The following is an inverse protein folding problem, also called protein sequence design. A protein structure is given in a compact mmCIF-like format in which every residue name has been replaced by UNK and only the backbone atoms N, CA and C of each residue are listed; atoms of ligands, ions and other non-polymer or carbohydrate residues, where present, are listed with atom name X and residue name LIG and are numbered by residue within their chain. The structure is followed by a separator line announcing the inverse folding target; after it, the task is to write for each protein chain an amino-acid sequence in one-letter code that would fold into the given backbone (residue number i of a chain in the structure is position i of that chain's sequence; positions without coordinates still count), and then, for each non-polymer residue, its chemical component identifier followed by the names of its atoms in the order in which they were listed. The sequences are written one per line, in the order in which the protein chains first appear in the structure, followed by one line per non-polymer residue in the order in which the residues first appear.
data_IF_227591232516
#
_entry.id   IF_227591232516
#
_cell.length_a   1.000
_cell.length_b   1.000
_cell.length_c   1.000
_cell.angle_alpha   90.00
_cell.angle_beta   90.00
_cell.angle_gamma   90.00
#
_symmetry.space_group_name_H-M   'P 1'
#
loop_
_entity.id
_entity.type
_entity.pdbx_description
1 polymer ?
#
# COMPACT_ATOMS: atom_id res chain seq x y z
N UNK A 1 -1.11 13.52 -22.01
CA UNK A 1 -1.70 11.96 -20.97
C UNK A 1 -2.09 13.28 -20.07
N UNK A 2 -3.62 13.22 -19.52
CA UNK A 2 -4.42 13.78 -18.46
C UNK A 2 -3.15 13.27 -16.94
N UNK A 3 -3.67 14.39 -15.97
CA UNK A 3 -2.19 13.83 -14.60
C UNK A 3 -3.08 12.83 -14.00
N UNK A 4 -4.46 12.27 -13.85
CA UNK A 4 -4.61 11.40 -12.90
C UNK A 4 -4.42 9.87 -13.63
N UNK A 5 -4.61 10.03 -15.37
CA UNK A 5 -3.69 8.74 -16.14
C UNK A 5 -2.76 8.70 -15.89
N UNK A 6 -1.69 9.86 -16.26
CA UNK A 6 -0.10 10.08 -16.21
C UNK A 6 0.17 9.02 -14.33
N UNK A 7 -0.45 9.55 -13.63
CA UNK A 7 -0.07 9.14 -12.27
C UNK A 7 -0.20 7.57 -11.80
N UNK A 8 -1.98 6.98 -12.88
CA UNK A 8 -2.46 5.88 -12.52
C UNK A 8 -1.82 4.65 -13.31
N UNK A 9 -0.51 5.64 -14.63
CA UNK A 9 0.27 4.39 -15.56
C UNK A 9 1.33 4.35 -14.91
N UNK A 10 2.62 4.72 -13.61
CA UNK A 10 3.31 4.66 -12.96
C UNK A 10 2.82 3.83 -11.90
N UNK A 11 2.03 3.78 -11.63
CA UNK A 11 1.30 3.32 -9.93
C UNK A 11 2.28 1.68 -9.78
N UNK A 12 2.95 1.80 -8.54
CA UNK A 12 3.24 0.53 -7.78
C UNK A 12 1.92 -0.25 -7.43
N UNK A 13 1.59 -1.25 -8.26
CA UNK A 13 0.83 -2.19 -8.43
C UNK A 13 1.44 -3.34 -7.29
N UNK A 14 0.05 -3.29 -6.15
CA UNK A 14 -0.27 -3.71 -4.73
C UNK A 14 -1.93 -4.68 -5.63
N UNK A 15 -1.58 -5.67 -4.62
CA UNK A 15 -2.82 -6.91 -4.88
C UNK A 15 -4.25 -6.05 -4.24
N UNK A 16 -3.88 -5.20 -3.22
CA UNK A 16 -5.08 -4.82 -2.16
C UNK A 16 -5.61 -3.77 -2.79
N UNK A 17 -7.06 -4.19 -3.34
CA UNK A 17 -8.19 -2.75 -3.89
C UNK A 17 -9.24 -2.82 -2.45
N UNK A 18 -8.84 -1.73 -2.31
CA UNK A 18 -9.42 -0.46 -1.59
C UNK A 18 -10.63 -0.08 -2.49
N UNK A 19 -12.24 0.26 -1.48
CA UNK A 19 -12.76 1.18 -1.72
C UNK A 19 -12.65 2.75 -1.87
N UNK A 20 -13.12 3.22 -2.54
CA UNK A 20 -12.89 4.97 -2.44
C UNK A 20 -14.37 5.61 -1.67
N UNK A 21 -14.48 6.40 -0.94
CA UNK A 21 -15.57 7.18 -0.33
C UNK A 21 -15.34 8.80 -1.04
N UNK A 22 -16.30 9.67 -1.08
CA UNK A 22 -16.63 10.95 -1.17
C UNK A 22 -16.29 11.65 -0.01
N UNK A 23 -15.75 12.31 1.15
CA UNK A 23 -16.00 13.43 1.83
C UNK A 23 -16.79 14.12 1.60
N UNK A 24 -17.41 15.03 2.90
CA UNK A 24 -18.26 15.95 3.14
C UNK A 24 -17.16 17.19 2.20
N UNK A 25 -17.58 17.84 0.60
CA UNK A 25 -16.93 19.31 0.33
C UNK A 25 -16.86 20.56 1.29
N UNK A 26 -17.51 20.63 2.06
CA UNK A 26 -17.74 21.66 3.61
C UNK A 26 -16.60 21.00 4.29
N UNK A 27 -15.83 20.15 4.53
CA UNK A 27 -14.68 19.65 5.22
C UNK A 27 -13.26 20.13 5.09
N UNK A 28 -12.95 20.07 3.74
CA UNK A 28 -11.94 20.84 3.01
C UNK A 28 -12.41 21.94 2.84
N UNK A 29 -13.01 22.70 2.78
CA UNK A 29 -13.62 24.55 2.98
C UNK A 29 -13.05 24.96 4.29
N UNK A 30 -13.56 24.10 5.65
CA UNK A 30 -13.04 24.59 6.89
C UNK A 30 -11.83 24.39 6.95
N UNK A 31 -11.48 23.25 6.55
CA UNK A 31 -9.66 23.18 6.84
C UNK A 31 -9.41 23.73 6.09
N UNK A 32 -9.29 24.20 5.35
CA UNK A 32 -8.99 25.68 4.06
C UNK A 32 -9.14 26.96 5.02
N UNK A 33 -9.61 27.24 5.30
CA UNK A 33 -9.94 28.43 6.19
C UNK A 33 -9.50 28.49 7.35
N UNK A 34 -9.09 27.44 7.85
CA UNK A 34 -8.59 27.32 9.59
C UNK A 34 -7.24 27.86 9.10
N UNK A 35 -6.43 26.85 7.58
CA UNK A 35 -5.30 27.44 7.13
C UNK A 35 -5.00 28.81 7.03
N UNK A 36 -6.19 29.44 6.40
CA UNK A 36 -5.97 30.90 5.75
C UNK A 36 -5.54 31.67 6.77
N UNK A 37 -6.52 31.20 7.96
CA UNK A 37 -6.18 32.10 9.20
C UNK A 37 -4.99 32.38 10.02
N UNK A 38 -4.12 31.28 10.27
CA UNK A 38 -3.28 30.49 11.06
C UNK A 38 -1.77 30.07 9.95
N UNK A 39 -2.03 30.17 8.85
CA UNK A 39 -0.62 29.55 7.82
C UNK A 39 -0.20 30.85 7.22
N UNK A 40 0.73 30.32 6.36
CA UNK A 40 1.25 31.53 5.04
C UNK A 40 1.31 30.39 3.65
N UNK A 41 -0.45 31.49 2.97
CA UNK A 41 -0.64 31.12 1.99
C UNK A 41 0.72 30.49 0.58
N UNK A 42 1.27 29.36 0.31
CA UNK A 42 2.33 29.94 -0.76
C UNK A 42 1.64 30.38 -2.24
N UNK A 43 2.51 31.43 -2.82
CA UNK A 43 1.79 32.45 -4.03
C UNK A 43 2.59 33.22 -4.32
N UNK A 44 2.51 33.75 -5.63
CA UNK A 44 3.60 34.35 -6.22
C UNK A 44 3.83 35.86 -6.17
N UNK A 45 3.36 36.34 -4.98
CA UNK A 45 3.64 37.85 -4.31
C UNK A 45 4.03 38.02 -3.24
N UNK A 46 4.51 36.61 -2.66
CA UNK A 46 4.64 36.33 -1.30
C UNK A 46 5.84 34.82 -0.93
N UNK A 47 5.62 34.08 -1.63
CA UNK A 47 6.67 33.09 -1.44
C UNK A 47 7.18 32.96 -3.23
N UNK A 48 7.56 34.16 -3.96
CA UNK A 48 8.06 32.95 -5.12
C UNK A 48 8.19 32.58 -5.62
N UNK A 49 9.67 32.08 -5.04
CA UNK A 49 10.66 30.79 -5.31
C UNK A 49 10.29 29.43 -5.25
N UNK A 50 8.85 29.47 -4.25
CA UNK A 50 8.49 28.21 -3.34
C UNK A 50 7.09 28.23 -4.06
N UNK A 51 6.37 29.13 -4.61
CA UNK A 51 5.37 28.82 -5.81
C UNK A 51 5.91 28.33 -7.42
N UNK A 52 6.66 28.81 -7.60
CA UNK A 52 7.56 28.61 -8.58
C UNK A 52 7.92 26.46 -8.99
N UNK A 53 8.37 26.58 -7.70
CA UNK A 53 8.63 25.03 -7.40
C UNK A 53 7.55 23.93 -7.70
N UNK A 54 6.24 24.96 -6.85
CA UNK A 54 4.60 24.07 -6.92
C UNK A 54 4.30 24.14 -8.16
N UNK A 55 4.00 25.36 -9.29
CA UNK A 55 4.41 25.52 -10.34
C UNK A 55 4.39 25.03 -11.26
N UNK A 56 5.73 24.67 -11.69
CA UNK A 56 6.96 23.44 -12.15
C UNK A 56 6.00 21.79 -12.09
N UNK A 57 6.20 21.67 -10.64
CA UNK A 57 5.74 20.44 -10.58
C UNK A 57 4.05 20.36 -10.77
N UNK A 58 3.62 21.02 -10.61
CA UNK A 58 1.92 20.65 -11.63
C UNK A 58 2.39 20.50 -13.26
N UNK A 59 2.96 21.52 -13.67
CA UNK A 59 3.36 21.52 -15.06
C UNK A 59 4.01 20.08 -15.84
N UNK A 60 4.76 19.87 -14.62
CA UNK A 60 5.41 18.44 -15.39
C UNK A 60 4.05 17.10 -15.07
N UNK A 61 3.80 17.17 -14.28
CA UNK A 61 2.63 16.39 -14.03
C UNK A 61 1.33 16.86 -14.75
N UNK A 62 1.36 17.86 -15.79
CA UNK A 62 0.12 17.87 -16.46
C UNK A 62 -1.49 18.58 -15.42
N UNK A 63 -0.91 18.88 -14.56
CA UNK A 63 -2.17 19.30 -13.23
C UNK A 63 -2.45 20.74 -13.36
N UNK A 64 -3.85 21.01 -13.17
CA UNK A 64 -4.26 22.21 -13.22
C UNK A 64 -4.03 22.74 -11.84
N UNK A 65 -3.18 23.76 -11.86
CA UNK A 65 -2.87 24.45 -11.13
C UNK A 65 -3.58 25.12 -9.69
N UNK A 66 -4.60 25.64 -10.62
CA UNK A 66 -5.97 25.95 -9.74
C UNK A 66 -6.93 25.17 -9.36
N UNK A 67 -6.48 24.01 -9.19
CA UNK A 67 -6.84 22.78 -8.50
C UNK A 67 -5.98 22.15 -7.23
N UNK A 68 -5.13 23.27 -7.03
CA UNK A 68 -4.20 22.95 -5.70
C UNK A 68 -3.89 23.98 -5.21
N UNK A 69 -4.12 24.52 -3.52
CA UNK A 69 -4.18 25.36 -2.35
C UNK A 69 -3.01 24.81 -1.90
N UNK A 70 -1.56 25.88 -1.71
CA UNK A 70 -0.42 25.40 -0.61
C UNK A 70 -0.49 26.27 0.21
N UNK A 71 -0.03 25.44 1.66
CA UNK A 71 0.27 26.33 2.70
C UNK A 71 1.73 26.17 3.48
N UNK A 72 1.81 27.03 3.64
CA UNK A 72 3.64 27.15 4.71
C UNK A 72 3.04 27.22 6.39
N UNK A 73 3.19 25.90 7.13
CA UNK A 73 2.67 26.05 8.56
C UNK A 73 4.22 26.24 9.76
N UNK A 74 3.98 27.02 10.00
CA UNK A 74 5.25 27.15 11.47
C UNK A 74 5.20 25.48 11.89
N UNK A 75 6.72 25.12 11.57
CA UNK A 75 6.57 23.56 12.75
C UNK A 75 8.11 23.55 12.42
N UNK A 76 8.59 22.68 13.60
CA UNK A 76 10.51 22.82 13.67
C UNK A 76 10.21 20.78 12.94
N UNK A 77 9.05 20.38 13.00
CA UNK A 77 9.07 19.00 12.50
C UNK A 77 9.22 19.09 10.78
N UNK A 78 9.81 18.13 10.43
CA UNK A 78 10.49 18.18 8.70
C UNK A 78 9.16 17.11 8.47
N UNK A 79 7.83 18.20 8.11
CA UNK A 79 6.57 17.56 7.24
C UNK A 79 6.08 17.96 5.76
N UNK A 80 5.62 17.22 5.19
CA UNK A 80 3.99 17.80 4.28
C UNK A 80 3.47 17.18 4.24
N UNK A 81 1.68 17.26 3.64
CA UNK A 81 0.64 16.16 3.46
C UNK A 81 -0.43 17.08 2.46
N UNK A 82 -0.55 15.85 2.01
CA UNK A 82 -2.14 16.46 0.82
C UNK A 82 -3.04 16.29 1.81
N UNK A 83 -4.07 16.79 1.50
CA UNK A 83 -6.02 16.85 2.04
C UNK A 83 -6.61 16.66 0.39
N UNK A 84 -7.22 16.12 0.23
CA UNK A 84 -8.51 15.74 -0.66
C UNK A 84 -9.35 14.74 -0.29
N UNK A 85 -10.79 15.11 -0.72
CA UNK A 85 -12.15 14.36 -0.38
C UNK A 85 -12.79 14.16 -2.25
N UNK A 86 -12.02 14.47 -2.94
CA UNK A 86 -12.31 14.38 -4.87
C UNK A 86 -11.03 14.38 -5.16
N UNK A 87 -11.55 14.70 -6.25
CA UNK A 87 -10.82 14.79 -7.69
C UNK A 87 -10.58 16.10 -8.04
N UNK A 88 -11.30 17.00 -7.47
CA UNK A 88 -11.65 18.89 -8.33
C UNK A 88 -10.10 19.39 -7.56
N UNK A 89 -10.13 19.11 -6.23
CA UNK A 89 -9.55 19.59 -5.37
C UNK A 89 -8.13 19.34 -3.79
N UNK A 90 -6.95 19.84 -4.23
CA UNK A 90 -6.15 19.43 -2.92
C UNK A 90 -5.73 20.43 -2.49
N UNK A 91 -5.67 20.66 -0.78
CA UNK A 91 -4.57 21.10 -0.24
C UNK A 91 -3.61 20.92 0.07
N UNK A 92 -2.35 21.15 0.25
CA UNK A 92 -1.06 20.78 0.41
C UNK A 92 -0.69 21.63 1.65
N UNK A 93 0.09 21.50 2.71
CA UNK A 93 0.62 21.76 3.80
C UNK A 93 2.20 21.64 3.32
N UNK A 94 2.96 22.38 3.79
CA UNK A 94 4.39 22.26 4.36
C UNK A 94 4.93 22.81 5.38
N UNK A 95 5.64 22.24 6.00
CA UNK A 95 6.21 22.69 6.92
C UNK A 95 7.45 23.73 6.94
N UNK A 96 7.68 24.82 7.60
CA UNK A 96 8.72 25.91 7.59
C UNK A 96 10.12 25.08 8.18
N UNK A 97 10.23 23.81 8.34
CA UNK A 97 11.09 22.96 8.53
C UNK A 97 11.85 22.78 7.34
N UNK A 98 10.96 21.68 6.83
CA UNK A 98 10.84 21.67 5.28
C UNK A 98 10.94 22.49 4.61
N UNK A 99 10.91 23.68 4.21
CA UNK A 99 11.20 25.04 3.71
C UNK A 99 12.80 25.17 3.77
N UNK A 100 13.15 25.71 4.65
CA UNK A 100 14.11 25.62 5.32
C UNK A 100 15.37 24.35 5.30
N UNK A 101 14.83 23.65 4.84
CA UNK A 101 16.02 22.32 4.88
C UNK A 101 16.47 21.94 3.39
N UNK A 102 15.33 22.43 2.56
CA UNK A 102 15.12 21.93 1.11
C UNK A 102 15.58 22.94 0.49
N UNK A 103 16.24 22.78 -0.83
CA UNK A 103 16.62 23.40 -1.58
C UNK A 103 14.89 23.87 -2.75
N UNK A 104 15.07 24.78 -3.84
CA UNK A 104 13.99 24.56 -4.56
C UNK A 104 13.50 23.51 -5.53
N UNK A 105 14.32 22.65 -5.81
CA UNK A 105 14.24 21.30 -7.26
C UNK A 105 14.07 20.22 -6.08
N UNK A 106 14.27 20.23 -5.06
CA UNK A 106 13.69 19.38 -3.63
C UNK A 106 12.38 19.49 -3.47
N UNK A 107 12.33 20.90 -2.88
CA UNK A 107 10.92 21.10 -2.81
C UNK A 107 9.72 20.75 -3.80
N UNK A 108 10.43 20.75 -4.82
CA UNK A 108 9.54 20.86 -6.20
C UNK A 108 9.12 18.96 -6.45
N UNK A 109 9.81 17.80 -5.80
CA UNK A 109 10.09 16.68 -5.32
C UNK A 109 9.03 16.75 -4.40
N UNK A 110 9.10 17.67 -3.30
CA UNK A 110 7.96 17.05 -2.21
C UNK A 110 6.68 17.31 -2.54
N UNK A 111 6.29 18.25 -3.47
CA UNK A 111 5.34 19.06 -3.74
C UNK A 111 4.83 17.87 -4.85
N UNK A 112 5.44 17.22 -5.97
CA UNK A 112 5.22 16.13 -6.50
C UNK A 112 4.63 15.23 -5.94
N UNK A 113 5.17 14.72 -4.72
CA UNK A 113 5.34 13.71 -3.73
C UNK A 113 3.62 14.02 -2.98
N UNK A 114 3.16 14.66 -2.78
CA UNK A 114 2.39 15.17 -2.24
C UNK A 114 0.99 15.38 -3.17
N UNK A 115 0.89 15.65 -4.07
CA UNK A 115 0.44 16.02 -5.69
C UNK A 115 0.29 14.04 -5.71
N UNK A 116 1.23 13.68 -5.58
CA UNK A 116 0.77 11.63 -5.82
C UNK A 116 -0.60 11.43 -5.26
N UNK A 117 -0.44 11.59 -4.07
CA UNK A 117 -1.34 11.31 -3.12
C UNK A 117 -2.91 11.33 -3.28
N UNK A 118 -3.41 13.00 -4.21
CA UNK A 118 -3.94 13.23 -4.67
C UNK A 118 -4.22 13.09 -6.10
N UNK A 119 -3.35 12.76 -6.87
CA UNK A 119 -3.48 12.11 -8.03
C UNK A 119 -3.93 10.34 -7.96
N UNK A 120 -3.43 10.02 -7.46
CA UNK A 120 -3.80 8.77 -6.68
C UNK A 120 -4.83 8.27 -6.45
N UNK A 121 -5.52 9.63 -5.37
CA UNK A 121 -6.80 9.47 -5.09
C UNK A 121 -6.65 8.23 -3.37
N UNK A 122 -5.33 8.67 -2.97
CA UNK A 122 -4.86 7.63 -1.37
C UNK A 122 -6.20 8.57 -0.29
N UNK A 123 -6.28 9.58 -0.33
CA UNK A 123 -6.94 10.23 0.87
C UNK A 123 -8.08 9.77 0.77
N UNK A 124 -9.13 9.44 -0.49
CA UNK A 124 -10.16 9.00 -0.78
C UNK A 124 -10.49 7.15 -0.61
N UNK A 125 -9.36 6.72 -0.39
CA UNK A 125 -9.30 5.21 0.12
C UNK A 125 -9.92 4.61 1.48
N UNK A 126 -10.71 4.04 1.84
CA UNK A 126 -11.52 3.17 2.22
C UNK A 126 -10.84 2.33 3.38
N UNK A 127 -9.87 2.66 4.25
CA UNK A 127 -9.07 1.48 5.38
C UNK A 127 -9.58 1.48 6.41
N UNK A 128 -10.49 0.21 6.76
CA UNK A 128 -11.47 -0.11 7.94
C UNK A 128 -10.54 0.16 9.24
N UNK A 129 -9.46 -1.07 9.19
CA UNK A 129 -8.29 -0.74 9.96
C UNK A 129 -7.00 -0.46 9.42
N UNK A 130 -6.50 1.01 9.70
CA UNK A 130 -5.31 1.34 9.56
C UNK A 130 -4.21 0.70 9.71
N UNK A 131 -4.02 0.12 10.85
CA UNK A 131 -3.38 -0.66 11.48
C UNK A 131 -3.01 -2.41 11.70
N UNK A 132 -4.30 -2.93 10.20
CA UNK A 132 -4.00 -3.74 10.01
C UNK A 132 -2.76 -4.45 9.50
N UNK A 133 -2.22 -5.82 9.38
CA UNK A 133 -1.43 -6.11 7.90
C UNK A 133 -1.46 -5.84 6.65
N UNK A 134 -2.57 -6.01 6.34
CA UNK A 134 -2.50 -5.09 4.96
C UNK A 134 -2.72 -3.98 4.74
N UNK A 135 -3.46 -3.08 5.77
CA UNK A 135 -3.34 -1.69 5.47
C UNK A 135 -1.82 -1.40 5.70
N UNK A 136 -0.90 -1.96 6.53
CA UNK A 136 0.69 -1.37 6.67
C UNK A 136 1.14 -1.73 5.21
N UNK A 137 0.76 -2.95 4.07
CA UNK A 137 0.96 -3.17 2.81
C UNK A 137 0.97 -1.63 2.14
N UNK A 138 -0.60 -2.17 2.07
CA UNK A 138 -1.26 -1.10 1.31
C UNK A 138 -0.55 0.17 1.68
N UNK A 139 -0.08 1.02 2.89
CA UNK A 139 0.36 2.26 2.89
C UNK A 139 1.71 2.35 2.33
N UNK A 140 2.61 1.19 2.36
CA UNK A 140 4.14 1.71 1.64
C UNK A 140 4.14 1.32 0.14
N UNK A 141 2.90 0.45 -0.09
CA UNK A 141 2.29 0.90 -1.67
C UNK A 141 2.34 2.47 -2.17
N UNK A 142 1.71 2.92 -1.11
CA UNK A 142 0.92 4.17 -1.70
C UNK A 142 2.45 5.29 -1.80
N UNK A 143 3.40 4.81 -0.69
CA UNK A 143 4.65 5.74 -0.93
C UNK A 143 5.30 5.32 -1.17
N UNK A 144 5.55 4.23 -1.81
CA UNK A 144 6.71 4.14 -3.40
C UNK A 144 5.89 4.89 -4.66
N UNK A 145 4.24 4.80 -4.74
CA UNK A 145 3.70 5.35 -5.82
C UNK A 145 4.07 6.67 -5.92
N UNK A 146 3.66 7.42 -4.71
CA UNK A 146 3.90 8.89 -4.69
C UNK A 146 5.17 9.48 -4.78
N UNK A 147 6.19 8.60 -4.43
CA UNK A 147 7.94 8.78 -4.59
C UNK A 147 7.79 8.91 -6.50
N UNK A 148 7.00 8.16 -7.04
CA UNK A 148 7.11 8.26 -8.23
C UNK A 148 6.71 9.07 -8.81
N UNK A 149 5.86 9.85 -8.42
CA UNK A 149 5.11 11.02 -8.80
C UNK A 149 6.08 12.18 -8.64
N UNK A 150 6.51 12.18 -7.45
CA UNK A 150 7.30 12.86 -6.98
C UNK A 150 8.91 13.14 -7.82
N UNK A 151 9.05 12.03 -8.45
CA UNK A 151 10.19 12.04 -9.44
C UNK A 151 9.93 12.67 -10.70
N UNK A 152 8.66 12.07 -11.38
CA UNK A 152 7.92 12.89 -12.38
C UNK A 152 8.25 14.37 -12.28
N UNK A 153 7.58 14.67 -11.26
CA UNK A 153 7.49 16.21 -10.92
C UNK A 153 8.75 17.00 -11.09
N UNK A 154 9.94 16.37 -10.20
CA UNK A 154 11.10 17.03 -10.57
C UNK A 154 12.56 16.47 -11.63
N UNK A 155 12.19 15.27 -12.09
CA UNK A 155 12.64 15.10 -13.36
C UNK A 155 13.94 14.94 -12.71
N UNK A 156 14.34 14.36 -11.99
CA UNK A 156 15.89 14.32 -11.54
C UNK A 156 15.89 13.10 -10.13
N UNK A 157 16.34 12.51 -10.59
CA UNK A 157 17.23 11.23 -9.51
C UNK A 157 17.65 11.82 -8.40
N UNK A 158 18.79 12.35 -8.84
CA UNK A 158 19.90 12.87 -7.90
C UNK A 158 18.69 14.19 -6.74
N UNK A 159 18.58 14.95 -7.56
CA UNK A 159 17.49 15.36 -6.43
C UNK A 159 16.34 15.06 -5.31
N UNK A 160 15.38 14.05 -6.30
CA UNK A 160 14.65 13.15 -5.43
C UNK A 160 15.31 12.33 -4.41
N UNK A 161 16.15 11.76 -4.66
CA UNK A 161 17.41 10.93 -3.51
C UNK A 161 17.69 11.65 -2.47
N UNK A 162 18.32 13.00 -2.92
CA UNK A 162 18.29 13.81 -1.94
C UNK A 162 17.55 14.66 -1.27
N UNK A 163 16.07 14.91 -1.69
CA UNK A 163 14.88 14.86 -0.76
C UNK A 163 14.49 13.77 0.44
N UNK A 164 14.89 12.57 0.20
CA UNK A 164 14.81 11.64 0.65
C UNK A 164 15.76 11.43 2.03
N UNK A 165 16.71 11.71 1.68
CA UNK A 165 18.26 11.68 2.48
C UNK A 165 17.78 12.53 3.72
N UNK A 166 17.36 13.79 3.31
CA UNK A 166 17.10 15.12 4.11
C UNK A 166 15.91 14.97 5.11
N UNK A 167 14.86 13.91 4.22
CA UNK A 167 13.60 13.93 5.19
C UNK A 167 14.20 12.84 6.50
N UNK A 168 14.90 12.14 6.13
CA UNK A 168 15.15 10.95 6.71
C UNK A 168 16.20 11.38 7.99
N UNK A 169 17.02 12.33 7.69
CA UNK A 169 17.96 13.07 8.76
C UNK A 169 17.51 14.23 9.21
N UNK A 170 17.58 15.55 8.65
CA UNK A 170 17.18 16.21 9.23
C UNK A 170 18.45 17.39 9.28
N UNK A 171 19.15 16.59 8.33
CA UNK A 171 20.37 17.70 8.27
C UNK A 171 20.61 18.02 6.90
N UNK A 172 21.14 19.58 6.90
CA UNK A 172 21.78 20.87 5.88
C UNK A 172 22.35 19.78 5.10
N UNK A 173 22.57 20.36 3.91
CA UNK A 173 23.53 19.71 2.71
C UNK A 173 25.27 19.37 2.70
N UNK A 174 25.45 20.88 3.94
CA UNK A 174 26.82 21.34 4.29
C UNK A 174 27.04 19.94 5.13
N UNK A 175 26.44 18.85 5.59
CA UNK A 175 26.50 17.92 6.76
C UNK A 175 26.99 16.45 6.07
N UNK A 176 26.08 16.66 5.01
CA UNK A 176 25.69 15.30 3.74
C UNK A 176 26.80 15.73 2.63
N UNK A 177 27.81 14.21 2.85
CA UNK A 177 28.35 13.80 1.27
C UNK A 177 27.05 12.89 0.75
N UNK A 178 26.91 13.27 -0.38
CA UNK A 178 25.75 12.38 -0.55
C UNK A 178 26.54 11.32 -1.74
N UNK A 179 26.48 10.74 -1.14
CA UNK A 179 26.56 8.98 -2.06
C UNK A 179 25.75 8.28 -1.93
N UNK A 180 24.70 7.81 -2.86
CA UNK A 180 23.45 7.02 -3.47
C UNK A 180 24.24 5.47 -2.81
N UNK A 181 25.19 5.04 -2.98
CA UNK A 181 25.82 3.72 -2.80
C UNK A 181 25.97 3.47 -1.10
N UNK A 182 26.80 4.53 -0.75
CA UNK A 182 27.02 4.25 0.69
C UNK A 182 25.53 4.56 1.52
N UNK A 183 24.55 5.14 1.11
CA UNK A 183 23.28 4.72 1.78
C UNK A 183 22.51 4.06 1.63
N UNK A 184 22.40 3.41 0.51
CA UNK A 184 21.52 2.06 0.18
C UNK A 184 22.63 1.03 1.07
N UNK A 185 23.77 0.85 1.49
CA UNK A 185 24.51 -0.47 2.36
C UNK A 185 24.26 -0.31 2.98
N UNK A 186 23.57 0.69 3.85
CA UNK A 186 23.29 1.17 4.95
C UNK A 186 22.17 -0.26 5.47
N UNK A 187 21.46 -0.49 4.31
CA UNK A 187 20.69 -1.62 4.34
C UNK A 187 21.53 -3.55 4.66
N UNK A 188 21.81 -3.32 5.93
CA UNK A 188 22.85 -4.54 6.55
C UNK A 188 21.98 -6.09 6.12
N UNK A 189 21.78 -6.84 5.25
CA UNK A 189 20.47 -7.51 5.02
C UNK A 189 20.53 -8.80 6.51
N UNK A 190 21.92 -9.07 7.41
CA UNK A 190 21.87 -10.08 8.46
C UNK A 190 21.31 -9.18 9.71
N UNK A 191 21.48 -7.79 9.96
CA UNK A 191 20.61 -7.06 11.13
C UNK A 191 19.28 -7.25 10.69
N UNK A 192 18.63 -6.47 9.38
CA UNK A 192 17.37 -6.35 9.35
C UNK A 192 16.41 -7.86 8.93
N UNK A 193 17.16 -9.04 8.54
CA UNK A 193 16.40 -10.26 8.54
C UNK A 193 16.47 -10.62 9.79
N UNK A 194 16.55 -10.45 10.55
CA UNK A 194 16.59 -11.00 12.39
C UNK A 194 15.65 -10.08 12.94
N UNK A 195 14.93 -9.08 12.20
CA UNK A 195 14.46 -7.60 13.31
C UNK A 195 13.34 -7.36 12.45
N UNK A 196 11.81 -7.67 13.62
CA UNK A 196 10.88 -7.65 12.92
C UNK A 196 10.11 -5.92 13.22
N UNK A 197 10.93 -5.20 13.48
CA UNK A 197 10.82 -3.95 13.94
C UNK A 197 9.97 -2.99 13.13
N UNK A 198 10.33 -3.28 11.57
CA UNK A 198 9.96 -2.52 10.41
C UNK A 198 8.36 -2.82 10.02
N UNK A 199 7.91 -4.13 10.52
CA UNK A 199 6.58 -4.55 9.67
C UNK A 199 5.65 -3.67 10.06
N UNK A 200 5.24 -3.36 11.34
CA UNK A 200 4.61 -1.99 11.67
C UNK A 200 4.22 -0.58 11.34
N UNK A 201 5.38 -0.14 10.65
CA UNK A 201 5.60 1.14 10.20
C UNK A 201 4.65 0.73 8.81
N UNK A 202 4.30 2.51 9.13
CA UNK A 202 3.11 3.01 7.38
C UNK A 202 3.78 3.29 6.26
N UNK A 203 5.36 3.80 7.05
CA UNK A 203 5.95 4.07 5.74
C UNK A 203 7.14 3.47 5.11
N UNK A 204 7.54 2.74 4.30
CA UNK A 204 8.75 1.99 4.01
C UNK A 204 9.97 3.21 4.82
N UNK A 205 10.85 2.16 4.65
CA UNK A 205 12.47 2.83 5.16
C UNK A 205 12.60 3.78 4.03
N UNK A 206 13.22 4.82 4.54
CA UNK A 206 14.25 6.01 3.23
C UNK A 206 14.44 5.01 2.80
N UNK A 207 15.21 4.57 3.10
CA UNK A 207 16.69 3.70 2.16
C UNK A 207 15.61 2.54 1.18
N UNK A 208 14.45 1.97 1.30
CA UNK A 208 13.85 1.00 0.16
C UNK A 208 13.16 2.27 -0.43
N UNK A 209 12.30 3.44 0.20
CA UNK A 209 12.21 3.98 -0.66
C UNK A 209 13.10 4.71 -2.07
N UNK A 210 14.12 5.02 -1.65
CA UNK A 210 15.60 5.37 -2.36
C UNK A 210 15.59 4.39 -2.98
N UNK A 211 15.64 3.36 -3.05
CA UNK A 211 16.19 1.87 -3.19
C UNK A 211 14.92 1.77 -4.77
N UNK A 212 13.58 1.68 -4.05
CA UNK A 212 12.77 1.28 -5.42
C UNK A 212 12.38 2.74 -6.39
N UNK A 213 12.91 3.98 -5.88
CA UNK A 213 12.65 5.13 -6.82
C UNK A 213 13.99 4.94 -8.05
N UNK A 214 14.81 4.82 -7.34
CA UNK A 214 16.00 4.49 -8.34
C UNK A 214 16.12 3.19 -9.45
N UNK A 215 15.45 2.16 -9.15
CA UNK A 215 14.39 1.05 -9.53
C UNK A 215 13.67 2.13 -10.91
N UNK A 216 12.82 2.87 -10.37
CA UNK A 216 11.75 3.31 -11.07
C UNK A 216 12.34 3.94 -12.48
N UNK A 217 13.65 4.44 -11.84
CA UNK A 217 14.14 5.37 -12.95
C UNK A 217 14.70 5.10 -14.23
N UNK A 218 14.96 3.42 -14.11
CA UNK A 218 15.58 2.64 -15.20
C UNK A 218 14.29 2.28 -15.99
N UNK A 219 12.99 2.45 -15.55
CA UNK A 219 11.89 1.75 -16.46
C UNK A 219 11.54 3.04 -17.63
N UNK A 220 10.90 1.68 -18.51
CA UNK A 220 10.53 2.20 -19.53
C UNK A 220 9.04 3.95 -19.57
N UNK A 221 8.63 3.81 -18.78
CA UNK A 221 7.79 5.09 -18.69
C UNK A 221 8.47 6.60 -18.34
N UNK A 222 9.53 6.27 -17.29
CA UNK A 222 10.09 7.03 -17.04
C UNK A 222 11.03 8.29 -18.18
N UNK A 223 11.93 6.73 -18.58
CA UNK A 223 13.34 6.99 -19.63
C UNK A 223 12.44 7.75 -20.54
N UNK A 224 11.13 7.35 -20.95
CA UNK A 224 10.17 7.98 -22.23
C UNK A 224 9.83 9.26 -22.11
N UNK A 225 9.36 9.89 -20.38
CA UNK A 225 9.19 10.96 -20.16
C UNK A 225 10.19 11.93 -19.96
N UNK A 226 11.44 12.10 -20.08
CA UNK A 226 12.30 12.36 -19.27
C UNK A 226 13.49 12.12 -20.36
N UNK A 227 14.14 11.43 -20.94
CA UNK A 227 14.63 11.37 -22.24
C UNK A 227 14.70 10.84 -23.24
N UNK A 228 13.34 10.31 -23.90
CA UNK A 228 12.86 9.87 -25.19
C UNK A 228 13.37 8.56 -25.64
N UNK A 229 13.85 7.78 -24.58
CA UNK A 229 14.45 6.41 -24.55
C UNK A 229 13.96 5.21 -24.22
N UNK A 230 14.14 4.45 -24.12
CA UNK A 230 13.76 3.16 -23.72
C UNK A 230 14.38 2.09 -22.93
N UNK A 231 13.69 2.45 -21.59
CA UNK A 231 14.44 1.60 -20.02
C UNK A 231 13.81 0.38 -20.08
N UNK A 232 13.69 -0.21 -18.42
CA UNK A 232 12.82 -1.57 -18.42
C UNK A 232 11.76 -1.72 -18.20
N UNK A 233 10.96 -2.63 -18.49
CA UNK A 233 9.74 -2.77 -18.65
C UNK A 233 9.68 -2.60 -16.94
N UNK A 234 7.84 -1.99 -16.84
CA UNK A 234 7.89 -1.36 -15.83
C UNK A 234 7.16 -2.25 -14.80
N UNK A 235 6.30 -3.94 -15.46
CA UNK A 235 6.38 -4.93 -14.76
C UNK A 235 7.21 -5.49 -13.80
N UNK A 236 8.50 -5.42 -14.58
CA UNK A 236 10.02 -6.15 -13.99
C UNK A 236 10.21 -5.50 -13.17
N UNK A 237 10.60 -4.21 -12.94
CA UNK A 237 10.42 -2.96 -12.46
C UNK A 237 9.88 -3.37 -10.51
N UNK A 238 8.49 -3.18 -11.05
CA UNK A 238 7.61 -3.51 -9.72
C UNK A 238 8.08 -4.96 -8.78
N UNK A 239 8.47 -6.29 -9.48
CA UNK A 239 9.02 -7.19 -9.12
C UNK A 239 10.20 -7.22 -8.24
N UNK A 240 10.85 -6.89 -9.24
CA UNK A 240 12.18 -6.37 -7.84
C UNK A 240 12.45 -5.54 -6.95
N UNK A 241 11.16 -4.77 -7.02
CA UNK A 241 10.48 -3.67 -5.81
C UNK A 241 10.05 -4.48 -4.94
N UNK A 242 8.80 -5.58 -5.40
CA UNK A 242 8.51 -6.19 -4.39
C UNK A 242 9.31 -7.35 -3.74
N UNK A 243 10.61 -8.28 -4.18
CA UNK A 243 11.38 -8.67 -4.00
C UNK A 243 12.00 -8.11 -2.68
N UNK A 244 12.93 -6.59 -2.97
CA UNK A 244 12.96 -5.78 -1.36
C UNK A 244 12.33 -5.95 -0.91
N UNK A 245 10.90 -5.55 -1.07
CA UNK A 245 9.80 -5.32 0.82
C UNK A 245 9.61 -6.86 0.95
N UNK A 246 9.10 -7.83 0.22
CA UNK A 246 9.26 -9.32 0.89
C UNK A 246 10.65 -9.46 1.78
N UNK A 247 11.87 -9.11 1.12
CA UNK A 247 13.17 -9.36 1.62
C UNK A 247 12.92 -8.72 2.90
N UNK A 248 12.89 -7.87 3.02
CA UNK A 248 12.83 -6.87 4.46
C UNK A 248 11.54 -6.26 5.31
N UNK A 249 10.45 -6.65 4.99
CA UNK A 249 9.53 -6.10 5.80
C UNK A 249 8.38 -6.96 5.88
N UNK A 250 8.09 -7.11 4.41
CA UNK A 250 6.42 -7.55 4.08
C UNK A 250 6.34 -8.97 4.29
N UNK A 251 7.88 -9.76 3.93
CA UNK A 251 7.14 -11.21 4.42
C UNK A 251 6.00 -11.92 5.47
N UNK A 252 6.39 -11.32 6.03
CA UNK A 252 5.92 -11.81 7.28
C UNK A 252 3.96 -11.67 7.11
N UNK A 253 4.42 -10.37 7.19
CA UNK A 253 2.75 -9.93 6.48
C UNK A 253 1.76 -10.68 5.52
N UNK A 254 2.90 -10.91 4.77
CA UNK A 254 1.95 -11.38 3.43
C UNK A 254 1.69 -13.00 3.41
N UNK A 255 2.55 -14.04 4.05
CA UNK A 255 2.79 -15.37 5.11
C UNK A 255 1.06 -15.39 5.75
N UNK A 256 1.25 -14.54 6.71
CA UNK A 256 0.00 -14.79 7.39
C UNK A 256 -1.53 -14.70 6.88
N UNK A 257 -1.49 -13.60 6.10
CA UNK A 257 -2.61 -13.45 4.77
C UNK A 257 -2.64 -14.45 4.20
N UNK A 258 -1.68 -15.26 3.72
CA UNK A 258 -1.94 -16.18 2.50
C UNK A 258 -2.11 -17.20 3.65
N UNK A 259 -1.68 -17.83 4.56
CA UNK A 259 -2.32 -18.90 5.33
C UNK A 259 -3.25 -18.70 6.13
N UNK A 260 -3.87 -17.72 6.43
CA UNK A 260 -5.08 -17.38 6.88
C UNK A 260 -6.60 -17.76 5.85
N UNK A 261 -6.20 -17.55 4.61
CA UNK A 261 -6.81 -18.19 3.43
C UNK A 261 -6.63 -18.97 3.39
N UNK A 262 -5.56 -19.82 2.94
CA UNK A 262 -5.61 -21.44 2.79
C UNK A 262 -6.31 -21.94 3.77
N UNK A 263 -6.13 -21.61 5.20
CA UNK A 263 -7.25 -22.54 6.18
C UNK A 263 -8.94 -22.39 6.23
N UNK A 264 -9.09 -20.96 5.55
CA UNK A 264 -10.71 -20.65 5.10
C UNK A 264 -11.26 -22.13 3.94
N UNK A 265 -10.18 -22.10 2.74
CA UNK A 265 -10.09 -22.84 2.02
C UNK A 265 -10.18 -24.13 2.15
N UNK A 266 -9.46 -24.39 3.19
CA UNK A 266 -9.12 -25.95 3.63
C UNK A 266 -10.19 -26.21 4.58
N UNK A 267 -10.64 -26.01 5.46
CA UNK A 267 -11.50 -26.11 6.19
C UNK A 267 -12.75 -25.97 5.78
N UNK A 268 -13.23 -25.20 4.56
CA UNK A 268 -14.55 -25.19 4.24
C UNK A 268 -14.73 -26.57 3.08
N UNK A 269 -13.95 -26.86 2.78
CA UNK A 269 -13.69 -28.32 1.24
C UNK A 269 -14.26 -29.35 2.44
N UNK A 270 -13.12 -28.94 3.66
CA UNK A 270 -13.55 -30.03 5.01
C UNK A 270 -15.36 -29.87 5.13
N UNK A 271 -15.74 -28.78 5.35
CA UNK A 271 -17.10 -29.02 6.17
C UNK A 271 -17.82 -29.42 4.98
N UNK A 272 -17.87 -29.27 3.50
CA UNK A 272 -18.41 -29.06 2.82
C UNK A 272 -18.96 -30.83 2.20
N UNK A 273 -17.86 -31.76 2.25
CA UNK A 273 -17.32 -33.08 2.39
C UNK A 273 -18.05 -33.99 3.66
N UNK A 274 -17.61 -33.51 4.60
CA UNK A 274 -18.66 -33.62 6.29
C UNK A 274 -19.80 -33.58 6.27
N UNK A 275 -20.48 -32.30 6.00
CA UNK A 275 -22.26 -32.06 6.01
C UNK A 275 -22.64 -33.11 5.18
N UNK A 276 -22.43 -33.62 4.39
CA UNK A 276 -23.16 -34.66 3.13
C UNK A 276 -23.25 -36.33 4.26
N UNK A 277 -22.71 -36.56 5.02
CA UNK A 277 -22.45 -37.82 5.46
C UNK A 277 -21.67 -39.08 5.35
N UNK A 278 -20.05 -38.09 4.01
CA UNK A 278 -19.53 -38.74 3.59
C UNK A 278 -18.31 -38.40 3.43
N UNK A 279 -17.25 -39.05 4.45
CA UNK A 279 -15.89 -38.46 3.77
C UNK A 279 -15.01 -38.99 3.51
N UNK A 280 -15.67 -39.51 1.75
CA UNK A 280 -14.71 -40.98 1.51
C UNK A 280 -13.20 -40.79 1.17
N UNK A 281 -12.74 -41.73 0.40
CA UNK A 281 -11.35 -41.80 0.09
C UNK A 281 -11.19 -40.78 -1.16
N UNK A 282 -12.18 -40.62 -1.83
CA UNK A 282 -11.81 -39.56 -2.84
C UNK A 282 -12.17 -38.17 -2.73
N UNK A 283 -13.02 -38.10 -1.30
CA UNK A 283 -12.73 -36.45 -0.84
C UNK A 283 -11.56 -36.05 -0.03
N UNK A 284 -10.71 -36.76 0.73
CA UNK A 284 -9.60 -37.23 1.51
C UNK A 284 -8.23 -36.90 0.16
N UNK A 285 -8.68 -37.86 -0.81
CA UNK A 285 -7.68 -37.49 -2.18
C UNK A 285 -7.57 -35.85 -2.63
N UNK A 286 -9.03 -35.37 -2.64
CA UNK A 286 -9.14 -34.43 -3.03
C UNK A 286 -7.90 -33.54 -2.55
N UNK A 287 -8.56 -33.12 -1.25
CA UNK A 287 -8.15 -32.35 -0.05
C UNK A 287 -6.58 -32.22 -0.18
N UNK A 288 -5.95 -33.56 -0.15
CA UNK A 288 -4.66 -33.95 -0.15
C UNK A 288 -4.07 -33.29 -1.57
N UNK A 289 -4.52 -33.32 -2.49
CA UNK A 289 -4.07 -32.89 -3.99
C UNK A 289 -4.22 -31.12 -3.54
N UNK A 290 -4.60 -30.57 -3.33
CA UNK A 290 -5.02 -29.32 -3.20
C UNK A 290 -4.01 -28.47 -2.02
N UNK A 291 -4.17 -29.19 -0.84
CA UNK A 291 -3.89 -28.71 0.38
C UNK A 291 -2.62 -29.48 0.67
N UNK A 292 -2.17 -30.49 0.49
CA UNK A 292 -0.63 -31.23 0.72
C UNK A 292 -1.08 -32.08 1.66
N UNK A 293 -0.42 -33.23 2.08
CA UNK A 293 -0.94 -34.60 2.48
C UNK A 293 -0.86 -33.78 4.04
N UNK A 294 0.21 -32.80 5.01
CA UNK A 294 0.32 -32.70 5.84
C UNK A 294 -1.07 -31.92 6.64
N UNK A 295 -2.59 -31.11 5.79
CA UNK A 295 -3.07 -30.80 6.05
C UNK A 295 -4.26 -31.75 6.15
N UNK A 296 -4.24 -32.95 5.23
CA UNK A 296 -4.90 -33.67 5.32
C UNK A 296 -4.93 -34.45 6.71
N UNK A 297 -3.75 -35.02 6.73
CA UNK A 297 -3.37 -36.18 8.04
C UNK A 297 -4.07 -35.21 9.60
N UNK A 298 -3.91 -34.16 9.20
CA UNK A 298 -4.01 -33.15 10.56
C UNK A 298 -5.89 -33.01 10.58
N UNK A 299 -5.87 -33.54 9.53
CA UNK A 299 -8.00 -33.84 9.38
C UNK A 299 -8.31 -34.85 10.11
N UNK A 300 -7.51 -36.07 9.39
CA UNK A 300 -8.04 -37.36 9.85
C UNK A 300 -7.72 -37.49 11.28
N UNK A 301 -5.81 -37.36 12.16
CA UNK A 301 -5.62 -37.42 13.11
C UNK A 301 -6.97 -36.98 13.94
N UNK A 302 -7.47 -35.74 13.87
CA UNK A 302 -8.73 -35.03 14.76
C UNK A 302 -10.12 -35.43 14.55
N UNK A 303 -10.37 -35.88 13.40
CA UNK A 303 -12.11 -37.04 13.53
C UNK A 303 -11.50 -38.10 13.85
N UNK A 304 -10.84 -39.06 13.89
CA UNK A 304 -10.58 -40.30 14.08
C UNK A 304 -11.30 -40.50 15.56
N UNK A 305 -11.87 -41.59 15.79
CA UNK A 305 -12.83 -42.01 17.20
C UNK A 305 -13.92 -41.26 16.96
N UNK A 306 -14.44 -40.24 16.06
CA UNK A 306 -15.63 -39.64 16.80
C UNK A 306 -16.79 -39.88 15.48
N UNK A 307 -18.02 -39.46 15.85
CA UNK A 307 -19.19 -40.51 15.33
C UNK A 307 -19.06 -38.70 14.80
N UNK A 308 -20.01 -39.09 13.74
CA UNK A 308 -20.45 -38.60 12.03
C UNK A 308 -21.04 -37.25 12.37
N UNK A 309 -21.92 -37.17 13.51
CA UNK A 309 -22.37 -35.67 14.00
C UNK A 309 -21.24 -34.63 14.77
N UNK A 310 -20.14 -35.46 15.71
CA UNK A 310 -18.91 -34.59 16.05
C UNK A 310 -18.41 -33.75 15.42
N UNK A 311 -17.71 -35.24 14.27
CA UNK A 311 -17.18 -34.52 12.63
C UNK A 311 -17.65 -33.33 12.29
N UNK A 312 -18.90 -33.41 11.75
CA UNK A 312 -19.66 -32.42 11.23
C UNK A 312 -19.42 -31.16 12.41
N UNK A 313 -19.63 -31.24 13.72
CA UNK A 313 -19.66 -30.16 15.11
C UNK A 313 -18.36 -29.56 14.60
N UNK A 314 -16.80 -30.57 14.66
CA UNK A 314 -15.29 -29.68 15.03
C UNK A 314 -14.94 -29.07 13.88
N UNK A 315 -15.63 -29.94 12.56
CA UNK A 315 -15.39 -29.23 11.20
C UNK A 315 -15.79 -27.88 11.17
N UNK A 316 -17.30 -27.55 11.17
CA UNK A 316 -17.64 -26.25 11.38
C UNK A 316 -17.17 -25.45 12.25
N UNK A 317 -16.98 -25.82 13.22
CA UNK A 317 -16.47 -25.19 14.48
C UNK A 317 -14.95 -24.41 14.23
N UNK A 318 -14.20 -25.71 13.28
CA UNK A 318 -12.81 -25.04 12.85
C UNK A 318 -12.75 -23.95 11.46
N UNK A 319 -13.97 -23.92 10.85
CA UNK A 319 -14.35 -23.30 9.56
C UNK A 319 -14.57 -21.81 10.26
N UNK A 320 -15.39 -22.16 11.12
CA UNK A 320 -16.12 -20.47 11.87
C UNK A 320 -14.60 -20.18 11.98
N UNK A 321 -13.99 -20.28 12.91
CA UNK A 321 -12.61 -19.62 13.61
C UNK A 321 -11.58 -19.06 12.72
N UNK A 322 -11.47 -20.01 11.51
CA UNK A 322 -10.81 -19.40 10.34
C UNK A 322 -11.18 -18.20 9.55
N UNK A 323 -12.72 -18.26 9.49
CA UNK A 323 -13.21 -17.11 8.86
C UNK A 323 -12.75 -15.72 9.83
N UNK A 324 -13.15 -15.98 11.29
CA UNK A 324 -12.79 -14.86 12.15
C UNK A 324 -11.62 -14.14 12.42
N UNK A 325 -10.57 -15.31 12.25
CA UNK A 325 -9.65 -15.40 11.65
C UNK A 325 -8.73 -14.01 11.14
N UNK A 326 -9.38 -14.79 9.90
CA UNK A 326 -9.16 -13.96 8.21
C UNK A 326 -9.44 -11.89 8.55
N UNK A 327 -10.90 -12.34 9.24
CA UNK A 327 -11.02 -11.16 9.20
C UNK A 327 -10.40 -10.12 10.48
N UNK A 328 -9.69 -11.05 11.24
CA UNK A 328 -8.94 -10.35 11.94
C UNK A 328 -7.80 -9.58 11.20
N UNK A 329 -6.82 -10.77 10.77
CA UNK A 329 -5.64 -10.64 9.36
C UNK A 329 -6.20 -9.79 8.82
N UNK A 330 -6.98 -9.73 7.45
CA UNK A 330 -7.25 -9.05 6.63
C UNK A 330 -8.86 -8.28 6.57
N UNK A 331 -8.41 -7.33 7.38
CA UNK A 331 -10.34 -6.65 7.82
C UNK A 331 -10.44 -5.97 6.60
N UNK A 332 -10.03 -5.42 5.50
CA UNK A 332 -10.39 -4.76 4.42
C UNK A 332 -11.12 -5.16 3.66
N UNK A 333 -10.40 -6.64 2.62
CA UNK A 333 -10.54 -7.32 1.91
C UNK A 333 -11.16 -8.32 2.11
N UNK A 334 -11.37 -8.75 3.47
CA UNK A 334 -11.84 -9.71 3.95
C UNK A 334 -13.72 -10.16 3.58
N UNK A 335 -13.80 -9.24 3.47
CA UNK A 335 -15.47 -9.17 2.57
C UNK A 335 -15.86 -9.78 1.72
N UNK A 336 -15.28 -9.04 0.84
CA UNK A 336 -15.05 -9.33 -0.83
C UNK A 336 -14.21 -10.52 -0.37
N UNK A 337 -13.03 -11.00 -0.44
CA UNK A 337 -12.91 -12.04 -0.31
C UNK A 337 -13.12 -13.82 -0.29
N UNK A 338 -13.64 -13.49 1.00
CA UNK A 338 -14.85 -14.53 1.61
C UNK A 338 -15.46 -14.99 0.78
N UNK A 339 -16.70 -13.81 0.04
CA UNK A 339 -17.65 -14.36 -1.02
C UNK A 339 -17.00 -15.17 -2.18
N UNK A 340 -16.02 -14.57 -2.54
CA UNK A 340 -14.94 -15.13 -3.75
C UNK A 340 -14.24 -16.57 -3.41
N UNK A 341 -13.83 -16.80 -1.92
CA UNK A 341 -13.38 -18.54 -1.46
C UNK A 341 -14.83 -19.23 -1.56
N UNK A 342 -16.00 -18.59 -0.61
CA UNK A 342 -16.72 -19.61 -0.66
C UNK A 342 -17.54 -19.99 -2.02
N UNK A 343 -17.81 -18.86 -2.95
CA UNK A 343 -18.09 -19.32 -4.32
C UNK A 343 -17.50 -20.17 -4.97
N UNK A 344 -15.69 -20.15 -4.59
CA UNK A 344 -14.70 -21.20 -5.40
C UNK A 344 -15.09 -22.98 -4.41
N UNK A 345 -16.00 -22.90 -3.39
CA UNK A 345 -15.77 -23.97 -2.72
C UNK A 345 -17.49 -24.56 -3.19
N UNK A 346 -18.47 -24.24 -3.20
CA UNK A 346 -19.79 -23.91 -3.74
C UNK A 346 -19.77 -24.63 -5.20
N UNK A 347 -18.61 -24.20 -6.18
CA UNK A 347 -18.67 -24.89 -7.37
C UNK A 347 -17.80 -26.00 -6.96
N UNK A 348 -16.50 -26.36 -6.74
CA UNK A 348 -15.47 -27.46 -6.99
C UNK A 348 -16.31 -28.98 -6.33
N UNK A 349 -17.40 -28.10 -5.18
CA UNK A 349 -18.00 -29.32 -4.06
C UNK A 349 -19.63 -29.45 -4.66
N UNK A 350 -19.61 -28.81 -5.61
CA UNK A 350 -21.35 -28.23 -6.57
C UNK A 350 -22.62 -28.65 -5.58
N UNK A 351 -22.25 -27.81 -4.65
CA UNK A 351 -23.54 -27.57 -3.12
C UNK A 351 -23.56 -25.56 -3.26
N UNK A 352 -24.51 -25.21 -4.27
CA UNK A 352 -24.97 -23.85 -4.53
C UNK A 352 -25.39 -23.62 -2.96
N UNK A 353 -25.20 -22.29 -2.12
CA UNK A 353 -25.70 -21.93 -1.55
C UNK A 353 -25.64 -22.21 0.18
N UNK A 354 -24.81 -23.29 0.01
CA UNK A 354 -24.30 -23.81 1.43
C UNK A 354 -23.95 -23.58 2.56
N UNK A 355 -22.81 -22.55 2.31
CA UNK A 355 -22.64 -21.47 3.27
C UNK A 355 -23.33 -20.25 3.75
N UNK A 356 -24.55 -20.13 3.45
CA UNK A 356 -25.26 -18.85 3.76
C UNK A 356 -25.50 -18.54 5.09
N UNK A 357 -26.13 -20.13 6.00
CA UNK A 357 -26.24 -19.97 7.34
C UNK A 357 -24.88 -19.95 8.09
N UNK A 358 -23.75 -20.04 7.68
CA UNK A 358 -22.59 -19.93 8.16
C UNK A 358 -22.09 -18.54 8.19
N UNK A 359 -21.99 -17.56 7.30
CA UNK A 359 -22.14 -16.42 7.11
C UNK A 359 -22.87 -15.13 7.65
N UNK A 360 -24.15 -16.31 8.26
CA UNK A 360 -25.23 -15.30 9.42
C UNK A 360 -24.51 -15.59 10.84
N UNK A 361 -23.51 -16.96 11.11
CA UNK A 361 -23.21 -17.18 12.49
C UNK A 361 -21.18 -16.29 12.75
N UNK A 362 -21.36 -15.57 11.43
CA UNK A 362 -19.92 -14.97 11.87
C UNK A 362 -20.27 -13.46 10.72
#
# INVERSE_FOLDING_TARGET
MEAFELASSIRYLDDIKLKTFTGDPKTIQNYEASLALNSLKISKGITPNIFNSLEKACSNLNLDLNKVNAYVTSSPEIQAGCMSFSKESCVITVTSATINLMNFDEIQFIFGHELGHFLLSHNIEEIEMQDSKEGYIKKRAQEISVDRVGLLACKDIDVATRAIVKSLSGLDEKYIKFDIKAFLNQLDEDLVKNEKTGQFSSHPSFILRAKALMRFSLSDPYLQLVEEISGTNLIEIDKLIQEDLNTYIDRDLRLDIKEAKELILFWGYAYAYVKNGSFTKQNQSNLENKFGPNMKEKLINMITGLSTKEVIKVVKIKFINSISNYRIVAPNIAKKELNLMILEIEKDTNQKGFFNEILQEV
#
